data_IF_849340780662
#
_entry.id   IF_849340780662
#
_cell.length_a   1.000
_cell.length_b   1.000
_cell.length_c   1.000
_cell.angle_alpha   90.00
_cell.angle_beta   90.00
_cell.angle_gamma   90.00
#
_symmetry.space_group_name_H-M   'P 1'
#
loop_
_entity.id
_entity.type
_entity.pdbx_description
1 polymer ?
#
# COMPACT_ATOMS: atom_id res chain seq x y z
N UNK A 1 -32.46 -16.43 57.41
CA UNK A 1 -30.81 -15.67 55.97
C UNK A 1 -30.39 -17.27 55.88
N UNK A 2 -30.12 -16.88 54.32
CA UNK A 2 -29.93 -17.83 53.67
C UNK A 2 -28.72 -17.13 52.60
N UNK A 3 -27.48 -17.47 53.08
CA UNK A 3 -26.19 -16.74 52.57
C UNK A 3 -26.16 -17.31 50.92
N UNK A 4 -26.57 -16.58 50.00
CA UNK A 4 -26.01 -16.51 48.79
C UNK A 4 -24.41 -16.86 48.55
N UNK A 5 -24.19 -17.92 48.10
CA UNK A 5 -22.64 -17.83 47.96
C UNK A 5 -22.18 -17.68 46.50
N UNK A 6 -21.68 -16.98 46.59
CA UNK A 6 -21.39 -16.37 45.04
C UNK A 6 -20.43 -17.40 44.63
N UNK A 7 -20.60 -17.72 43.59
CA UNK A 7 -19.85 -19.01 42.44
C UNK A 7 -19.03 -17.92 41.80
N UNK A 8 -17.55 -18.03 42.51
CA UNK A 8 -16.72 -17.18 41.56
C UNK A 8 -16.12 -18.54 41.04
N UNK A 9 -16.29 -18.20 39.42
CA UNK A 9 -15.83 -19.53 38.71
C UNK A 9 -14.29 -19.38 38.53
N UNK A 10 -13.97 -20.62 38.77
CA UNK A 10 -12.22 -20.46 38.48
C UNK A 10 -11.39 -19.94 37.56
N UNK A 11 -10.55 -19.51 38.13
CA UNK A 11 -9.84 -18.81 37.21
C UNK A 11 -9.10 -20.00 37.01
N UNK A 12 -9.23 -20.40 35.30
CA UNK A 12 -8.02 -21.54 34.46
C UNK A 12 -6.94 -20.59 34.34
N UNK A 13 -5.74 -20.67 34.78
CA UNK A 13 -5.22 -19.87 34.72
C UNK A 13 -4.46 -20.92 33.33
N UNK A 14 -5.06 -19.72 32.65
CA UNK A 14 -4.77 -20.43 31.09
C UNK A 14 -2.85 -19.57 30.79
N UNK A 15 -1.94 -20.63 29.97
CA UNK A 15 -0.84 -19.94 29.77
C UNK A 15 -0.44 -18.56 29.56
N UNK A 16 -0.17 -17.95 30.59
CA UNK A 16 -0.22 -16.08 30.63
C UNK A 16 1.38 -15.92 29.47
N UNK A 17 2.35 -16.92 29.21
CA UNK A 17 2.96 -16.51 29.14
C UNK A 17 3.25 -15.40 27.66
N UNK A 18 3.74 -14.27 27.71
CA UNK A 18 3.74 -13.99 26.18
C UNK A 18 4.49 -14.32 24.99
N UNK A 19 3.90 -13.88 23.90
CA UNK A 19 4.02 -14.77 22.36
C UNK A 19 4.44 -13.21 21.22
N UNK A 20 4.92 -13.62 20.64
CA UNK A 20 5.18 -12.87 19.47
C UNK A 20 3.16 -12.64 19.26
N UNK A 21 3.78 -11.16 18.40
CA UNK A 21 2.75 -10.79 17.50
C UNK A 21 2.55 -10.98 16.41
N UNK A 22 2.02 -11.32 15.01
CA UNK A 22 1.99 -10.82 14.01
C UNK A 22 2.04 -9.26 14.06
N UNK A 23 2.95 -8.59 13.55
CA UNK A 23 3.33 -7.20 13.37
C UNK A 23 3.56 -6.43 11.70
N UNK A 24 3.55 -5.55 11.75
CA UNK A 24 4.17 -4.87 10.35
C UNK A 24 4.56 -3.58 10.60
N UNK A 25 5.81 -3.08 10.57
CA UNK A 25 6.29 -2.08 10.71
C UNK A 25 6.68 -1.03 9.62
N UNK A 26 6.00 0.12 9.63
CA UNK A 26 6.12 1.20 8.23
C UNK A 26 6.79 2.43 8.58
N UNK A 27 7.54 3.25 7.79
CA UNK A 27 7.60 4.71 7.29
C UNK A 27 6.20 5.24 7.52
N UNK A 28 5.96 6.11 8.68
CA UNK A 28 4.67 6.54 8.71
C UNK A 28 4.12 7.53 7.67
N UNK A 29 3.34 7.49 7.13
CA UNK A 29 2.78 8.26 6.07
C UNK A 29 2.61 9.79 6.22
N UNK A 30 2.28 10.68 5.35
CA UNK A 30 2.20 11.94 5.56
C UNK A 30 0.69 12.49 6.34
N UNK A 31 -0.17 11.25 5.81
CA UNK A 31 -1.71 11.95 6.85
C UNK A 31 -1.75 11.52 8.31
N UNK A 32 -0.88 10.18 8.40
CA UNK A 32 -0.82 10.31 9.77
C UNK A 32 0.06 11.41 10.95
N UNK A 33 1.21 11.83 10.44
CA UNK A 33 1.25 13.25 10.64
C UNK A 33 0.75 14.20 10.77
N UNK A 34 0.12 14.37 9.95
CA UNK A 34 -1.36 14.94 9.90
C UNK A 34 -2.02 15.25 10.59
N UNK A 35 -2.66 14.23 11.07
CA UNK A 35 -3.73 13.82 12.12
C UNK A 35 -3.12 13.76 13.07
N UNK A 36 -1.60 13.71 13.68
CA UNK A 36 -0.89 14.12 14.70
C UNK A 36 -0.25 15.24 15.22
N UNK A 37 0.06 15.33 14.37
CA UNK A 37 1.11 16.90 14.94
C UNK A 37 0.28 18.30 13.87
N UNK A 38 -0.70 18.55 13.06
CA UNK A 38 -2.12 19.06 11.89
C UNK A 38 -0.59 19.60 10.92
N UNK A 39 -1.65 19.73 10.10
CA UNK A 39 -0.78 20.21 8.61
C UNK A 39 -0.11 21.23 8.65
N UNK A 40 -0.30 22.28 9.23
CA UNK A 40 0.77 23.29 9.08
C UNK A 40 2.12 23.42 9.92
N UNK A 41 1.72 22.60 11.49
CA UNK A 41 3.23 21.88 11.72
C UNK A 41 3.87 21.07 10.25
N UNK A 42 3.60 19.77 9.89
CA UNK A 42 4.20 19.07 9.17
C UNK A 42 4.44 19.63 7.85
N UNK A 43 3.83 20.79 7.13
CA UNK A 43 4.17 21.01 6.10
C UNK A 43 5.52 21.78 6.72
N UNK A 44 5.28 22.74 7.42
CA UNK A 44 6.30 23.53 7.98
C UNK A 44 7.32 22.79 8.23
N UNK A 45 7.39 21.91 8.60
CA UNK A 45 8.82 20.55 8.99
C UNK A 45 9.43 20.19 8.00
N UNK A 46 8.75 19.46 6.87
CA UNK A 46 8.60 19.03 5.80
C UNK A 46 9.20 19.68 4.75
N UNK A 47 8.91 21.15 4.46
CA UNK A 47 9.91 22.17 3.96
C UNK A 47 11.32 22.58 4.40
N UNK A 48 11.62 22.73 5.34
CA UNK A 48 12.67 22.71 6.25
C UNK A 48 13.77 21.40 6.09
N UNK A 49 12.81 20.42 6.48
CA UNK A 49 13.67 19.15 6.75
C UNK A 49 13.08 17.92 5.66
N UNK A 50 13.29 18.17 4.46
CA UNK A 50 12.61 17.42 3.63
C UNK A 50 12.70 15.48 3.80
N UNK A 51 14.03 15.44 4.36
CA UNK A 51 14.43 13.71 5.13
C UNK A 51 14.19 13.25 5.73
N UNK A 52 13.11 13.48 6.76
CA UNK A 52 12.77 13.25 8.01
C UNK A 52 12.18 12.22 7.55
N UNK A 53 12.16 11.15 8.56
CA UNK A 53 10.66 10.41 8.67
C UNK A 53 10.53 9.91 10.15
N UNK A 54 9.90 9.65 9.61
CA UNK A 54 9.54 8.63 11.00
C UNK A 54 8.44 7.06 10.93
N UNK A 55 8.64 5.93 12.35
CA UNK A 55 8.75 4.84 12.37
C UNK A 55 7.18 4.25 12.82
N UNK A 56 6.48 3.56 12.41
CA UNK A 56 5.76 2.97 13.18
C UNK A 56 5.20 1.50 13.30
N UNK A 57 4.58 1.05 13.96
CA UNK A 57 4.37 -0.42 14.13
C UNK A 57 2.79 -0.17 14.52
N UNK A 58 2.29 -1.75 13.97
CA UNK A 58 0.83 -1.81 14.34
C UNK A 58 1.00 -3.91 14.54
N UNK A 59 0.70 -4.08 15.53
CA UNK A 59 0.09 -5.74 16.00
C UNK A 59 -1.19 -6.03 16.08
N UNK A 60 -1.20 -7.79 15.98
CA UNK A 60 -2.27 -8.11 15.68
C UNK A 60 -2.06 -9.33 17.72
N UNK A 61 -3.59 -8.99 17.98
CA UNK A 61 -3.34 -9.74 19.39
C UNK A 61 -3.18 -11.10 19.06
N UNK A 62 -1.63 -11.82 19.77
CA UNK A 62 -1.75 -13.35 19.68
C UNK A 62 -2.78 -14.34 19.93
N UNK A 63 -3.62 -14.00 21.65
CA UNK A 63 -4.89 -14.65 21.98
C UNK A 63 -5.23 -13.31 22.78
N UNK A 64 -6.53 -13.83 23.59
CA UNK A 64 -6.89 -13.17 24.80
C UNK A 64 -6.18 -12.78 26.30
N UNK A 65 -5.08 -13.29 26.28
CA UNK A 65 -4.11 -12.86 27.34
C UNK A 65 -3.27 -12.03 27.41
N UNK A 66 -3.11 -11.54 25.95
CA UNK A 66 -2.12 -9.98 25.64
C UNK A 66 -2.95 -9.01 25.53
N UNK A 67 -2.43 -7.99 26.38
CA UNK A 67 -3.41 -6.64 26.91
C UNK A 67 -2.96 -5.62 25.61
N UNK A 68 -1.81 -5.40 25.61
CA UNK A 68 -1.31 -4.59 24.71
C UNK A 68 0.32 -4.96 24.02
N UNK A 69 1.39 -4.17 23.31
CA UNK A 69 2.80 -4.47 22.92
C UNK A 69 3.36 -2.79 23.45
N UNK A 70 4.58 -3.11 23.59
CA UNK A 70 5.62 -1.78 23.55
C UNK A 70 6.44 -2.29 22.37
N UNK A 71 6.24 -0.77 21.87
CA UNK A 71 7.31 -0.38 20.63
C UNK A 71 8.85 -0.74 20.72
N UNK A 72 10.07 -1.29 20.30
CA UNK A 72 10.84 -1.21 20.64
C UNK A 72 11.88 -0.82 19.09
N UNK A 73 12.93 0.42 19.23
CA UNK A 73 13.39 0.97 18.04
C UNK A 73 15.20 0.58 18.29
N UNK A 74 15.41 0.38 17.11
CA UNK A 74 17.12 0.04 17.14
C UNK A 74 17.38 0.70 15.67
N UNK A 75 18.17 2.19 16.33
CA UNK A 75 19.23 2.62 15.35
C UNK A 75 20.23 2.48 15.21
N UNK A 76 21.19 1.44 15.75
CA UNK A 76 22.14 0.98 16.02
C UNK A 76 22.80 1.24 17.17
N UNK A 77 22.51 1.65 17.83
CA UNK A 77 23.28 1.68 19.52
C UNK A 77 22.63 0.90 20.22
N UNK A 78 21.45 -0.17 20.30
CA UNK A 78 21.02 -1.32 20.73
C UNK A 78 18.73 -0.63 20.92
N UNK A 79 18.55 -1.43 21.57
CA UNK A 79 16.59 -1.39 21.12
C UNK A 79 16.49 -0.21 22.67
N UNK A 80 15.76 0.81 21.97
CA UNK A 80 14.94 1.42 23.11
C UNK A 80 13.40 1.23 23.28
N UNK A 81 12.86 1.09 23.88
CA UNK A 81 11.41 1.54 24.14
C UNK A 81 11.07 2.82 23.77
N UNK A 82 9.85 2.92 22.92
CA UNK A 82 9.66 4.00 22.77
C UNK A 82 8.29 4.34 23.11
N UNK A 83 7.61 3.70 22.68
CA UNK A 83 5.92 3.99 22.76
C UNK A 83 5.24 2.62 22.98
N UNK A 84 3.88 2.73 23.38
CA UNK A 84 2.63 1.40 23.27
C UNK A 84 2.39 1.29 22.10
N UNK A 85 1.94 0.28 21.80
CA UNK A 85 1.03 0.03 20.78
C UNK A 85 -0.27 -0.94 21.34
N UNK A 86 -2.06 -0.54 20.86
CA UNK A 86 -2.75 -1.37 20.84
C UNK A 86 -3.14 -2.52 19.81
N UNK A 87 -3.22 -3.86 19.95
CA UNK A 87 -3.43 -4.80 18.78
C UNK A 87 -4.32 -4.04 18.30
N UNK A 88 -4.57 -3.84 16.78
CA UNK A 88 -5.50 -3.53 15.93
C UNK A 88 -6.33 -4.87 15.69
N UNK A 89 -7.59 -4.12 14.98
CA UNK A 89 -8.79 -4.88 14.39
C UNK A 89 -8.11 -5.50 13.76
N UNK A 90 -7.75 -7.51 12.91
CA UNK A 90 -7.46 -7.81 12.41
C UNK A 90 -8.54 -8.94 11.17
N UNK A 91 -7.65 -9.20 10.46
CA UNK A 91 -8.46 -10.43 9.65
C UNK A 91 -7.24 -11.18 8.99
N UNK A 92 -7.62 -11.96 8.10
CA UNK A 92 -6.77 -12.68 6.87
C UNK A 92 -8.08 -13.12 5.91
N UNK A 93 -6.99 -12.69 4.56
CA UNK A 93 -8.00 -12.90 3.21
C UNK A 93 -8.37 -14.51 3.11
N UNK A 94 -9.42 -14.63 2.85
CA UNK A 94 -9.87 -15.80 3.04
C UNK A 94 -9.76 -16.42 1.38
N UNK A 95 -9.22 -15.73 0.08
CA UNK A 95 -8.80 -16.33 -1.39
C UNK A 95 -8.33 -14.94 -1.54
N UNK A 96 -7.84 -15.39 -2.61
CA UNK A 96 -6.58 -14.64 -3.61
C UNK A 96 -7.70 -12.82 -4.03
N UNK A 97 -7.11 -12.08 -3.99
CA UNK A 97 -7.71 -10.58 -4.43
C UNK A 97 -6.72 -9.94 -5.64
N UNK A 98 -7.88 -9.49 -6.74
CA UNK A 98 -6.59 -8.85 -7.56
C UNK A 98 -7.22 -7.63 -7.23
N UNK A 99 -6.93 -6.81 -8.70
CA UNK A 99 -6.68 -5.33 -8.27
C UNK A 99 -7.70 -4.24 -8.34
N UNK A 100 -9.20 -5.38 -8.94
CA UNK A 100 -10.45 -4.63 -8.94
C UNK A 100 -11.50 -4.95 -7.75
N UNK A 101 -11.05 -6.27 -6.38
CA UNK A 101 -11.75 -6.62 -5.77
C UNK A 101 -11.49 -5.39 -4.70
N UNK A 102 -12.81 -4.99 -4.45
CA UNK A 102 -12.90 -4.03 -3.29
C UNK A 102 -14.17 -4.59 -2.54
N UNK A 103 -14.88 -5.29 -2.70
CA UNK A 103 -15.39 -6.75 -1.57
C UNK A 103 -15.31 -7.81 -1.65
N UNK A 104 -14.62 -8.45 -0.17
CA UNK A 104 -14.08 -9.96 -0.33
C UNK A 104 -14.62 -10.64 1.43
N UNK A 105 -14.34 -11.88 1.43
CA UNK A 105 -14.64 -12.33 2.22
C UNK A 105 -12.84 -12.35 3.36
N UNK A 106 -13.14 -12.29 4.29
CA UNK A 106 -11.99 -12.65 5.61
C UNK A 106 -12.83 -13.90 6.64
N UNK A 107 -11.43 -14.25 6.84
CA UNK A 107 -11.30 -15.39 8.17
C UNK A 107 -10.34 -14.61 9.20
N UNK A 108 -10.48 -15.57 10.12
CA UNK A 108 -9.86 -14.93 11.50
C UNK A 108 -10.20 -14.24 11.93
N UNK A 109 -11.17 -13.17 11.87
CA UNK A 109 -12.13 -12.05 12.24
C UNK A 109 -11.52 -11.83 13.36
N UNK A 110 -11.34 -10.25 13.72
CA UNK A 110 -10.82 -10.00 15.21
C UNK A 110 -11.29 -8.32 15.40
N UNK A 111 -12.47 -7.75 16.35
CA UNK A 111 -12.47 -6.65 16.38
C UNK A 111 -12.89 -5.55 15.57
N UNK A 112 -13.32 -5.90 14.57
CA UNK A 112 -13.69 -5.79 13.12
C UNK A 112 -15.25 -4.54 13.34
N UNK A 113 -15.57 -4.68 14.52
CA UNK A 113 -16.73 -3.74 14.77
C UNK A 113 -16.43 -2.52 15.48
N UNK A 114 -15.63 -2.42 15.90
CA UNK A 114 -14.34 -1.39 15.89
C UNK A 114 -14.05 -0.20 14.83
N UNK A 115 -14.09 -0.99 13.50
CA UNK A 115 -13.81 -0.11 12.48
C UNK A 115 -14.63 1.14 12.21
N UNK A 116 -14.26 2.20 11.68
CA UNK A 116 -14.86 3.18 11.40
C UNK A 116 -14.86 3.43 9.99
N UNK A 117 -16.01 4.31 9.31
CA UNK A 117 -15.71 4.62 7.60
C UNK A 117 -14.53 5.51 7.67
N UNK A 118 -13.41 5.46 6.26
CA UNK A 118 -12.57 5.66 6.36
C UNK A 118 -11.33 5.42 7.13
N UNK A 119 -11.65 4.53 8.15
CA UNK A 119 -10.78 3.91 8.89
C UNK A 119 -9.55 3.25 7.98
N UNK A 120 -8.04 3.26 7.93
CA UNK A 120 -7.03 3.00 6.88
C UNK A 120 -6.57 1.59 7.91
N UNK A 121 -6.86 0.34 6.51
CA UNK A 121 -6.66 -0.94 6.40
C UNK A 121 -5.76 -1.04 5.54
N UNK A 122 -4.29 -1.87 6.27
CA UNK A 122 -3.20 -2.60 5.18
C UNK A 122 -3.60 -3.70 5.19
N UNK A 123 -3.09 -4.33 3.85
CA UNK A 123 -3.09 -5.52 3.47
C UNK A 123 -1.68 -5.30 2.64
N UNK A 124 -0.22 -6.24 3.43
CA UNK A 124 0.75 -6.35 2.18
C UNK A 124 1.09 -4.77 2.40
N UNK A 125 1.62 -4.11 1.37
CA UNK A 125 2.13 -2.47 0.74
C UNK A 125 0.90 -1.73 0.81
N UNK A 126 -0.77 -2.00 0.66
CA UNK A 126 -1.26 -1.36 0.31
C UNK A 126 -2.01 -1.19 1.50
N UNK A 127 -2.74 0.51 1.37
CA UNK A 127 -3.19 1.05 2.45
C UNK A 127 -4.78 1.00 1.65
N UNK A 128 -5.83 0.66 2.39
CA UNK A 128 -7.28 0.79 1.77
C UNK A 128 -7.67 1.72 2.60
N UNK A 129 -9.55 1.94 2.29
CA UNK A 129 -10.16 2.77 3.42
C UNK A 129 -11.10 1.61 3.99
N UNK A 130 -11.63 1.61 4.98
CA UNK A 130 -12.77 0.91 5.56
C UNK A 130 -14.04 1.68 4.65
N UNK A 131 -14.84 0.74 4.49
CA UNK A 131 -16.26 0.96 4.23
C UNK A 131 -17.55 0.82 4.76
N UNK A 132 -17.26 -0.64 4.97
CA UNK A 132 -18.30 -1.33 5.57
C UNK A 132 -18.14 -2.57 5.93
N UNK A 133 -18.40 -3.44 6.82
CA UNK A 133 -18.56 -5.11 7.52
C UNK A 133 -19.70 -5.72 7.41
N UNK A 134 -19.93 -6.34 6.38
CA UNK A 134 -21.01 -7.43 7.19
C UNK A 134 -20.60 -8.61 8.03
N UNK A 135 -20.92 -8.81 9.17
CA UNK A 135 -20.41 -9.58 10.25
C UNK A 135 -20.87 -10.92 9.77
N UNK A 136 -22.21 -11.11 9.18
CA UNK A 136 -22.90 -12.42 9.02
C UNK A 136 -21.64 -13.33 8.23
N UNK A 137 -21.62 -13.22 6.77
CA UNK A 137 -20.99 -13.43 5.91
C UNK A 137 -19.41 -12.69 5.75
N UNK A 138 -18.70 -12.15 6.76
CA UNK A 138 -17.53 -11.83 6.82
C UNK A 138 -16.74 -11.38 5.99
N UNK A 139 -18.16 -10.37 5.15
CA UNK A 139 -17.36 -9.78 4.10
C UNK A 139 -17.45 -8.09 4.36
N UNK A 140 -15.42 -7.56 3.97
CA UNK A 140 -15.81 -6.71 4.05
C UNK A 140 -15.26 -5.79 2.85
N UNK A 141 -15.73 -4.43 2.76
CA UNK A 141 -15.89 -3.50 1.34
C UNK A 141 -15.17 -2.38 2.22
N UNK A 142 -13.84 -1.94 1.08
CA UNK A 142 -12.93 -0.75 0.81
C UNK A 142 -12.76 0.02 -0.35
N UNK A 143 -12.46 1.13 -0.22
CA UNK A 143 -11.72 1.95 -1.06
C UNK A 143 -10.45 1.08 -1.78
N UNK A 144 -10.02 0.85 -2.23
CA UNK A 144 -8.70 0.61 -2.86
C UNK A 144 -7.70 1.45 -3.01
N UNK A 145 -6.03 1.34 -2.98
CA UNK A 145 -5.28 2.20 -3.54
C UNK A 145 -5.29 3.55 -3.08
N UNK A 146 -5.38 3.68 -1.66
CA UNK A 146 -5.66 4.78 -0.75
C UNK A 146 -4.33 5.63 -0.49
N UNK A 147 -4.18 6.78 -0.61
CA UNK A 147 -3.19 7.65 -0.44
C UNK A 147 -1.82 7.63 -1.59
N UNK A 148 -0.51 7.38 -0.99
CA UNK A 148 0.60 6.95 -1.59
C UNK A 148 0.66 5.76 -2.36
N UNK A 149 -0.16 4.85 -2.14
CA UNK A 149 -0.49 3.82 -2.85
C UNK A 149 -1.47 3.58 -3.99
N UNK A 150 -1.08 2.02 -4.77
CA UNK A 150 -2.12 1.78 -5.64
C UNK A 150 -2.27 0.38 -5.52
N UNK A 151 -3.83 0.34 -6.17
CA UNK A 151 -4.03 -1.43 -6.00
C UNK A 151 -2.69 -2.56 -6.19
N UNK A 152 -3.02 -4.01 -5.59
CA UNK A 152 -1.95 -4.61 -5.76
C UNK A 152 -2.73 -5.79 -5.66
N UNK A 153 -2.66 -7.55 -5.92
CA UNK A 153 -3.09 -8.81 -6.11
C UNK A 153 -1.92 -9.09 -4.79
N UNK A 154 -3.15 -9.64 -4.07
CA UNK A 154 -3.06 -10.20 -2.59
C UNK A 154 -3.14 -11.39 -2.27
N UNK A 155 -2.54 -12.38 -1.84
CA UNK A 155 -2.56 -13.83 -2.17
C UNK A 155 -3.47 -14.27 -0.58
N UNK A 156 -4.40 -15.21 -1.06
CA UNK A 156 -5.08 -16.10 0.46
C UNK A 156 -3.82 -16.04 1.67
N UNK A 157 -4.95 -15.58 2.82
CA UNK A 157 -4.19 -15.64 3.89
C UNK A 157 -3.31 -14.40 4.59
N UNK A 158 -3.30 -13.63 3.80
CA UNK A 158 -2.49 -12.39 3.79
C UNK A 158 -3.47 -11.74 4.67
N UNK A 159 -2.66 -10.86 5.72
CA UNK A 159 -2.88 -10.29 6.85
C UNK A 159 -3.82 -8.98 6.47
N UNK A 160 -4.84 -8.55 7.17
CA UNK A 160 -5.12 -7.67 7.40
C UNK A 160 -5.64 -7.02 8.67
N UNK A 161 -5.28 -5.45 8.88
CA UNK A 161 -4.14 -5.09 9.79
C UNK A 161 -5.56 -3.75 9.28
N UNK A 162 -6.26 -3.32 10.65
CA UNK A 162 -6.84 -2.60 10.67
C UNK A 162 -6.31 -1.61 11.53
N UNK A 163 -5.37 -0.69 11.49
CA UNK A 163 -3.91 0.31 12.03
C UNK A 163 -4.39 1.53 12.40
N UNK A 164 -5.53 2.36 12.19
CA UNK A 164 -5.94 3.44 12.58
C UNK A 164 -6.41 3.29 13.63
N UNK A 165 -5.32 4.52 14.76
CA UNK A 165 -5.74 4.67 16.00
C UNK A 165 -5.29 3.45 17.42
N UNK A 166 -4.68 2.50 16.27
CA UNK A 166 -4.16 1.41 17.10
C UNK A 166 -2.49 1.12 16.95
N UNK A 167 -1.96 1.96 15.83
CA UNK A 167 -0.34 1.93 15.21
C UNK A 167 0.12 2.82 16.83
N UNK A 168 1.42 2.21 17.21
CA UNK A 168 2.55 2.79 17.75
C UNK A 168 3.00 3.73 17.05
N UNK A 169 3.59 5.09 17.10
CA UNK A 169 4.36 5.63 16.53
C UNK A 169 5.35 6.58 17.13
N UNK A 170 6.93 6.44 17.05
CA UNK A 170 7.40 6.53 17.30
C UNK A 170 8.22 8.36 17.20
N UNK A 171 7.98 9.00 18.26
CA UNK A 171 8.02 10.57 18.39
C UNK A 171 9.40 10.99 17.39
N UNK A 172 10.29 10.19 17.69
CA UNK A 172 11.90 10.29 17.21
C UNK A 172 11.83 10.33 15.68
N UNK A 173 12.85 11.40 15.50
CA UNK A 173 12.75 11.86 13.98
C UNK A 173 14.14 10.73 13.68
N UNK A 174 13.99 10.12 12.21
CA UNK A 174 15.44 9.76 11.68
C UNK A 174 15.10 10.15 10.23
N UNK A 175 16.49 9.98 9.66
CA UNK A 175 16.78 10.60 8.29
C UNK A 175 16.71 8.92 7.07
N UNK A 176 15.92 9.48 6.06
CA UNK A 176 15.89 9.19 4.76
C UNK A 176 17.33 8.38 4.61
N UNK A 177 17.22 7.33 4.36
CA UNK A 177 18.61 5.73 4.11
C UNK A 177 18.98 5.23 5.75
N UNK A 178 18.75 5.86 6.68
CA UNK A 178 18.47 4.99 7.50
C UNK A 178 17.98 3.52 7.93
N UNK A 179 18.55 2.70 8.54
CA UNK A 179 17.90 1.15 8.78
C UNK A 179 17.58 0.98 9.75
N UNK A 180 16.38 0.53 10.30
CA UNK A 180 16.18 0.75 11.52
C UNK A 180 15.74 -0.69 12.22
N UNK A 181 15.82 -1.58 13.24
CA UNK A 181 14.66 -2.25 13.38
C UNK A 181 14.19 -2.30 14.48
N UNK A 182 12.97 -2.85 14.21
CA UNK A 182 11.54 -2.54 15.24
C UNK A 182 11.33 -3.73 16.04
N UNK A 183 10.74 -3.90 17.05
CA UNK A 183 9.99 -5.27 17.66
C UNK A 183 8.95 -4.94 18.41
N UNK A 184 7.50 -5.65 18.83
CA UNK A 184 6.45 -5.38 19.58
C UNK A 184 6.98 -6.39 20.43
N UNK A 185 7.11 -5.91 21.61
CA UNK A 185 7.36 -6.85 23.41
C UNK A 185 6.26 -6.81 23.71
N UNK A 186 5.01 -7.90 23.50
CA UNK A 186 3.60 -8.12 23.82
C UNK A 186 3.52 -8.55 25.45
N UNK A 187 2.66 -7.76 26.26
CA UNK A 187 2.39 -7.79 27.47
C UNK A 187 1.12 -8.69 27.89
N UNK A 188 1.36 -9.20 28.85
CA UNK A 188 0.26 -10.33 29.54
C UNK A 188 0.22 -9.71 30.96
N UNK A 189 -1.17 -10.10 31.63
CA UNK A 189 -1.09 -9.99 32.67
C UNK A 189 -0.53 -10.38 33.71
N UNK A 190 1.08 -11.19 33.59
CA UNK A 190 1.45 -11.33 34.53
C UNK A 190 3.22 -11.52 33.46
N UNK A 191 3.39 -11.57 32.23
CA UNK A 191 4.63 -11.63 31.69
C UNK A 191 5.14 -10.73 30.40
N UNK A 192 5.78 -10.51 30.13
CA UNK A 192 6.16 -9.58 29.10
C UNK A 192 7.12 -10.23 28.15
N UNK A 193 6.98 -10.12 26.68
CA UNK A 193 7.62 -11.32 25.87
C UNK A 193 9.56 -10.18 26.11
N UNK A 194 10.41 -11.81 25.91
CA UNK A 194 11.62 -10.90 26.10
C UNK A 194 11.92 -10.28 24.56
N UNK A 195 13.48 -9.39 24.93
CA UNK A 195 13.44 -9.05 23.55
C UNK A 195 14.27 -9.61 22.81
N UNK A 196 15.25 -10.89 23.57
CA UNK A 196 15.42 -11.88 22.78
C UNK A 196 15.30 -12.90 21.98
N UNK A 197 13.28 -12.71 22.11
CA UNK A 197 12.97 -13.78 21.95
C UNK A 197 11.37 -12.99 20.76
N UNK A 198 11.50 -12.00 20.78
CA UNK A 198 10.47 -10.86 19.81
C UNK A 198 10.97 -10.82 18.31
N UNK A 199 10.46 -10.76 17.43
CA UNK A 199 10.46 -10.63 16.27
C UNK A 199 11.01 -9.56 15.65
N UNK A 200 12.15 -9.45 14.85
CA UNK A 200 12.57 -8.20 14.41
C UNK A 200 12.11 -7.85 12.99
N UNK A 201 11.34 -6.91 12.91
CA UNK A 201 11.11 -6.13 11.60
C UNK A 201 12.41 -5.02 11.27
N UNK A 202 12.96 -5.14 9.74
CA UNK A 202 13.50 -4.18 9.67
C UNK A 202 13.66 -3.25 8.43
N UNK A 203 13.42 -1.79 8.83
CA UNK A 203 13.10 -0.67 8.12
C UNK A 203 13.73 0.27 7.13
N UNK A 204 13.88 0.36 6.24
CA UNK A 204 14.86 1.30 5.49
C UNK A 204 13.72 2.96 5.63
N UNK A 205 14.25 3.89 5.77
CA UNK A 205 13.71 5.18 5.84
C UNK A 205 13.89 5.72 4.15
N UNK A 206 12.64 6.47 3.71
CA UNK A 206 12.23 6.63 2.48
C UNK A 206 12.19 8.13 2.03
N UNK A 207 11.88 9.03 3.06
CA UNK A 207 11.50 10.38 3.35
C UNK A 207 9.56 10.53 2.62
N UNK A 208 9.34 9.19 3.12
CA UNK A 208 7.67 9.03 2.50
C UNK A 208 6.94 10.14 2.59
N UNK A 209 6.90 10.76 4.12
CA UNK A 209 5.79 12.19 4.18
C UNK A 209 6.19 13.07 3.28
N UNK A 210 6.79 13.63 3.28
CA UNK A 210 7.43 14.30 2.11
C UNK A 210 6.95 14.32 0.34
N UNK A 211 6.80 12.86 -0.09
CA UNK A 211 6.86 12.69 -1.12
C UNK A 211 5.48 12.76 -1.71
N UNK A 212 5.41 13.05 -3.63
CA UNK A 212 3.75 13.52 -4.07
C UNK A 212 3.27 12.08 -4.00
N UNK A 213 1.63 12.29 -4.19
CA UNK A 213 1.04 10.86 -4.95
C UNK A 213 1.10 10.57 -5.69
N UNK A 214 1.09 9.09 -6.48
CA UNK A 214 1.03 8.62 -7.77
C UNK A 214 -0.16 9.29 -8.08
N UNK A 215 -0.38 9.17 -9.53
CA UNK A 215 -1.33 9.21 -10.65
C UNK A 215 -1.65 8.22 -9.90
N UNK A 216 -3.34 8.31 -9.94
CA UNK A 216 -4.69 7.26 -9.68
C UNK A 216 -5.37 6.98 -11.12
N UNK A 217 -6.58 6.17 -11.46
CA UNK A 217 -7.16 5.53 -12.08
C UNK A 217 -6.90 5.40 -13.50
N UNK A 218 -5.74 5.13 -13.70
CA UNK A 218 -4.86 5.03 -14.32
C UNK A 218 -5.59 3.42 -15.73
N UNK A 219 -6.17 4.01 -17.05
CA UNK A 219 -6.24 3.11 -17.99
C UNK A 219 -5.46 3.29 -19.20
N UNK A 220 -5.45 1.88 -19.89
CA UNK A 220 -4.75 1.86 -21.32
C UNK A 220 -6.07 1.31 -21.88
N UNK A 221 -5.82 2.05 -22.86
CA UNK A 221 -6.92 1.94 -24.05
C UNK A 221 -8.50 1.65 -23.52
N UNK A 222 -8.74 2.05 -22.29
CA UNK A 222 -9.67 2.75 -21.58
C UNK A 222 -10.20 1.66 -20.67
N UNK A 223 -9.22 0.53 -20.72
CA UNK A 223 -9.16 -0.65 -19.12
C UNK A 223 -8.33 -0.58 -18.42
N UNK A 224 -8.56 -1.40 -17.42
CA UNK A 224 -7.68 -0.92 -16.35
C UNK A 224 -6.66 -2.47 -16.55
N UNK A 225 -5.80 -2.20 -16.20
CA UNK A 225 -4.40 -3.42 -16.08
C UNK A 225 -4.91 -4.03 -17.51
N UNK A 226 -4.64 -4.02 -18.70
CA UNK A 226 -4.82 -4.67 -19.63
C UNK A 226 -4.01 -6.08 -19.90
N UNK A 227 -4.03 -6.98 -20.30
CA UNK A 227 -3.19 -7.51 -20.62
C UNK A 227 -2.20 -8.08 -22.17
N UNK A 228 -3.26 -7.10 -22.52
CA UNK A 228 -2.48 -7.29 -24.30
C UNK A 228 -3.47 -5.84 -24.78
N UNK A 229 -2.69 -5.25 -26.12
CA UNK A 229 -3.30 -4.14 -26.50
C UNK A 229 -2.94 -4.50 -28.05
N UNK A 230 -4.06 -4.25 -29.04
CA UNK A 230 -3.63 -4.54 -30.82
C UNK A 230 -3.80 -2.98 -31.53
N UNK A 231 -3.60 -1.88 -30.74
CA UNK A 231 -3.42 -0.44 -31.09
C UNK A 231 -2.74 0.68 -30.62
N UNK A 232 -2.93 1.70 -31.11
CA UNK A 232 -1.80 2.64 -30.14
C UNK A 232 -1.99 2.35 -28.52
N UNK A 233 -1.47 2.94 -27.69
CA UNK A 233 -1.35 3.03 -26.67
C UNK A 233 -1.76 4.09 -26.24
N UNK A 234 -2.93 4.35 -25.69
CA UNK A 234 -3.26 5.78 -25.03
C UNK A 234 -3.71 4.93 -23.53
N UNK A 235 -3.14 6.24 -23.20
CA UNK A 235 -2.77 5.94 -21.17
C UNK A 235 -3.97 7.01 -21.27
N UNK A 236 -4.73 7.26 -19.83
CA UNK A 236 -5.90 7.70 -19.17
C UNK A 236 -5.12 7.93 -17.67
N UNK A 237 -5.32 8.75 -16.88
CA UNK A 237 -4.71 9.36 -15.68
C UNK A 237 -5.89 10.43 -14.79
N UNK A 238 -5.87 10.38 -13.67
CA UNK A 238 -6.24 11.61 -12.64
C UNK A 238 -5.33 11.66 -11.55
N UNK A 239 -5.06 12.90 -11.56
CA UNK A 239 -3.86 13.92 -10.66
C UNK A 239 -4.47 13.71 -9.14
N UNK A 240 -3.25 13.38 -8.43
CA UNK A 240 -4.07 12.93 -6.95
C UNK A 240 -2.73 14.27 -6.01
N UNK A 241 -3.46 14.77 -4.75
CA UNK A 241 -2.28 15.93 -3.86
C UNK A 241 -2.69 15.34 -2.42
N UNK A 242 -1.72 14.71 -1.81
CA UNK A 242 -1.85 14.72 -0.40
C UNK A 242 -2.03 15.62 0.44
N UNK A 243 -2.24 16.80 0.02
CA UNK A 243 -2.73 18.19 0.53
C UNK A 243 -4.35 18.05 0.84
N UNK A 244 -5.19 17.92 0.15
CA UNK A 244 -6.46 17.36 0.01
C UNK A 244 -6.80 16.34 0.49
N UNK A 245 -6.11 15.48 1.12
CA UNK A 245 -6.52 14.41 1.67
C UNK A 245 -6.60 14.51 3.14
N UNK A 246 -6.46 15.40 3.72
CA UNK A 246 -6.07 15.75 5.19
C UNK A 246 -7.54 15.40 5.52
N UNK A 247 -8.56 15.63 5.35
CA UNK A 247 -10.01 16.15 6.24
C UNK A 247 -10.76 15.64 5.19
N UNK A 248 -11.64 14.52 5.74
CA UNK A 248 -12.96 14.14 4.68
C UNK A 248 -12.59 13.06 3.99
N UNK A 249 -13.07 13.01 3.19
CA UNK A 249 -13.31 11.73 2.67
C UNK A 249 -12.42 11.05 1.89
N UNK A 250 -11.64 9.68 1.79
CA UNK A 250 -10.21 9.38 1.66
C UNK A 250 -10.82 8.99 -0.23
N UNK A 251 -10.34 9.55 -0.73
CA UNK A 251 -10.42 8.81 -2.64
C UNK A 251 -9.03 7.56 -2.25
N UNK A 252 -10.08 6.45 -3.00
CA UNK A 252 -9.48 5.55 -3.49
C UNK A 252 -9.04 5.46 -5.03
N UNK A 253 -7.79 4.62 -5.40
CA UNK A 253 -7.66 4.61 -6.26
C UNK A 253 -8.04 4.67 -7.88
N UNK A 254 -9.49 4.16 -7.37
CA UNK A 254 -10.58 4.11 -8.69
C UNK A 254 -11.31 5.28 -8.58
N UNK A 255 -11.22 6.21 -7.47
CA UNK A 255 -12.23 7.35 -7.84
C UNK A 255 -11.65 8.81 -8.42
N UNK A 256 -12.43 9.74 -8.79
CA UNK A 256 -12.10 10.77 -9.41
C UNK A 256 -10.80 11.43 -8.97
N UNK A 257 -10.05 12.70 -9.41
CA UNK A 257 -8.81 13.20 -9.59
C UNK A 257 -9.38 14.21 -8.70
N UNK A 258 -8.44 14.79 -7.89
CA UNK A 258 -8.25 16.63 -7.58
C UNK A 258 -7.14 17.04 -8.31
N UNK A 259 -6.89 18.62 -8.17
CA UNK A 259 -6.18 19.30 -8.34
C UNK A 259 -4.38 18.59 -7.89
N UNK A 260 -3.94 19.00 -8.83
CA UNK A 260 -2.24 18.45 -8.84
C UNK A 260 -1.68 19.49 -7.54
N UNK A 261 -0.73 18.49 -6.71
CA UNK A 261 -0.26 19.13 -5.83
C UNK A 261 0.74 19.87 -6.41
N UNK A 262 1.30 21.46 -5.78
CA UNK A 262 2.28 22.15 -6.56
C UNK A 262 3.43 22.03 -6.70
N UNK A 263 3.71 22.18 -7.82
CA UNK A 263 5.13 22.38 -8.08
C UNK A 263 5.70 20.26 -8.26
N UNK A 264 4.15 19.34 -8.70
CA UNK A 264 4.64 18.38 -8.51
C UNK A 264 4.40 18.17 -10.61
N UNK A 265 5.31 17.42 -10.87
CA UNK A 265 5.21 16.67 -12.14
C UNK A 265 4.85 15.23 -12.61
N UNK A 266 4.74 15.29 -13.65
CA UNK A 266 4.09 13.76 -13.71
C UNK A 266 5.05 13.28 -14.86
N UNK A 267 5.67 12.17 -14.65
CA UNK A 267 6.62 11.64 -15.77
C UNK A 267 5.99 10.33 -16.04
N UNK A 268 5.95 10.03 -17.36
CA UNK A 268 5.64 8.65 -18.37
C UNK A 268 7.12 8.12 -18.63
N UNK A 269 7.08 6.64 -18.68
CA UNK A 269 8.18 5.75 -18.72
C UNK A 269 7.74 4.83 -19.76
N UNK A 270 7.76 4.36 -21.04
CA UNK A 270 7.16 3.56 -21.83
C UNK A 270 8.47 2.49 -22.36
N UNK A 271 8.69 1.53 -22.21
CA UNK A 271 10.06 0.62 -22.15
C UNK A 271 9.28 -0.49 -22.90
N UNK A 272 10.09 -0.93 -24.25
CA UNK A 272 9.57 -1.64 -25.37
C UNK A 272 10.62 -2.99 -25.27
N UNK A 273 9.89 -4.27 -25.38
CA UNK A 273 10.65 -5.36 -25.05
C UNK A 273 10.69 -6.42 -26.31
N UNK A 274 11.37 -7.38 -26.64
CA UNK A 274 10.99 -8.78 -27.85
C UNK A 274 10.83 -9.43 -27.05
N UNK A 275 10.51 -11.12 -27.86
CA UNK A 275 9.80 -11.87 -27.29
C UNK A 275 10.88 -12.99 -26.07
N UNK A 276 12.18 -12.50 -26.18
CA UNK A 276 13.71 -12.66 -25.13
C UNK A 276 13.51 -11.77 -23.95
N UNK A 277 12.32 -11.16 -23.92
CA UNK A 277 12.69 -9.97 -22.89
C UNK A 277 13.60 -9.25 -23.20
N UNK A 278 13.88 -8.77 -23.96
CA UNK A 278 15.17 -7.88 -24.30
C UNK A 278 14.58 -6.22 -24.30
N UNK A 279 15.02 -5.73 -24.08
CA UNK A 279 14.67 -4.07 -24.26
C UNK A 279 15.00 -3.72 -25.71
N UNK A 280 14.44 -3.45 -26.33
CA UNK A 280 14.21 -2.26 -27.54
C UNK A 280 14.78 -0.79 -27.46
N UNK A 281 13.70 -0.34 -26.81
CA UNK A 281 13.67 1.53 -26.62
C UNK A 281 12.96 1.42 -25.37
N UNK A 282 13.13 2.67 -24.48
CA UNK A 282 12.50 3.12 -23.39
C UNK A 282 12.36 4.61 -24.24
N UNK A 283 11.21 5.07 -23.88
CA UNK A 283 10.45 6.14 -24.20
C UNK A 283 10.08 7.16 -22.83
N UNK A 284 10.71 8.68 -22.43
CA UNK A 284 10.39 8.78 -21.40
C UNK A 284 9.49 10.71 -21.82
N UNK A 285 8.49 10.24 -21.51
CA UNK A 285 7.84 12.25 -21.80
C UNK A 285 7.71 12.94 -20.23
N UNK A 286 7.56 13.84 -20.28
CA UNK A 286 7.35 15.01 -19.20
C UNK A 286 5.49 15.00 -19.73
N UNK A 287 4.74 14.76 -18.65
CA UNK A 287 3.05 15.26 -18.88
C UNK A 287 2.26 15.68 -18.24
N UNK A 288 3.03 16.61 -17.44
CA UNK A 288 2.64 17.45 -16.48
C UNK A 288 1.28 18.31 -17.08
N UNK A 289 0.43 18.27 -16.68
CA UNK A 289 -0.91 19.35 -16.93
C UNK A 289 -2.03 18.45 -18.13
N UNK A 290 -1.55 17.05 -18.44
CA UNK A 290 -2.42 16.39 -19.38
C UNK A 290 -2.84 15.17 -18.48
N UNK A 291 -3.88 14.75 -18.77
CA UNK A 291 -4.63 13.71 -18.42
C UNK A 291 -4.41 12.78 -19.03
N UNK A 292 -3.90 12.73 -20.38
CA UNK A 292 -3.83 11.58 -20.91
C UNK A 292 -2.52 11.71 -22.38
N UNK A 293 -2.31 10.53 -22.55
CA UNK A 293 -1.12 10.30 -23.62
C UNK A 293 -1.24 9.45 -24.61
N UNK A 294 -0.83 9.51 -25.93
CA UNK A 294 -1.17 8.23 -27.00
C UNK A 294 0.49 8.31 -27.33
N UNK A 295 0.79 6.74 -27.26
CA UNK A 295 2.48 6.39 -27.98
C UNK A 295 1.37 5.42 -29.22
N UNK A 296 1.86 6.14 -30.67
CA UNK A 296 1.52 5.22 -31.86
C UNK A 296 2.29 4.41 -31.99
N UNK A 297 1.09 3.03 -32.63
CA UNK A 297 1.74 1.80 -32.62
C UNK A 297 2.81 1.66 -33.63
N UNK A 298 2.83 2.32 -34.73
CA UNK A 298 3.80 2.98 -35.77
C UNK A 298 5.24 3.75 -35.07
N UNK A 299 5.24 4.17 -33.93
CA UNK A 299 6.64 4.55 -32.78
C UNK A 299 7.12 3.52 -32.58
N UNK A 300 6.96 2.89 -32.18
CA UNK A 300 7.17 1.04 -31.54
C UNK A 300 8.38 0.76 -32.28
N UNK A 301 9.24 0.07 -31.83
CA UNK A 301 10.61 -0.54 -32.18
C UNK A 301 9.60 -2.03 -33.23
N UNK A 302 10.14 -2.97 -34.55
CA UNK A 302 10.01 -3.50 -34.69
C UNK A 302 10.24 -4.78 -33.41
N UNK A 303 9.65 -5.36 -33.44
CA UNK A 303 9.42 -6.98 -32.80
C UNK A 303 9.44 -6.65 -31.82
N UNK A 304 8.87 -5.52 -30.82
CA UNK A 304 7.93 -5.49 -29.70
C UNK A 304 6.82 -6.55 -29.55
N UNK A 305 7.08 -6.85 -28.78
CA UNK A 305 6.05 -8.02 -27.84
C UNK A 305 5.42 -7.58 -26.48
N UNK A 306 6.38 -6.75 -25.57
CA UNK A 306 5.76 -6.75 -24.36
C UNK A 306 6.37 -5.28 -24.13
N UNK A 307 5.35 -4.26 -23.36
CA UNK A 307 5.50 -2.98 -22.71
C UNK A 307 5.06 -2.83 -21.70
N UNK A 308 5.94 -2.32 -20.78
CA UNK A 308 5.95 -1.56 -19.54
C UNK A 308 5.76 -0.10 -19.67
N UNK A 309 4.66 0.09 -19.01
CA UNK A 309 4.03 1.52 -18.89
C UNK A 309 4.31 1.92 -17.13
N UNK A 310 5.08 2.86 -16.90
CA UNK A 310 5.55 3.67 -15.72
C UNK A 310 5.15 5.13 -15.80
N UNK A 311 4.09 5.29 -15.13
CA UNK A 311 3.48 6.51 -14.61
C UNK A 311 4.01 6.58 -13.25
N UNK A 312 4.36 7.95 -12.88
CA UNK A 312 4.70 8.57 -11.69
C UNK A 312 5.26 10.09 -11.55
N UNK A 313 4.83 10.39 -10.11
CA UNK A 313 4.87 11.79 -10.17
C UNK A 313 6.10 12.17 -8.87
N UNK A 314 6.40 13.40 -9.92
CA UNK A 314 8.03 14.16 -8.88
C UNK A 314 7.89 15.23 -8.39
N UNK A 315 8.19 15.61 -7.48
CA UNK A 315 8.30 17.27 -6.21
C UNK A 315 9.10 17.22 -6.05
N UNK A 316 10.27 18.57 -6.55
CA UNK A 316 10.92 19.02 -5.68
C UNK A 316 12.19 17.63 -5.29
N UNK A 317 12.49 16.72 -6.71
CA UNK A 317 13.48 15.99 -6.67
C UNK A 317 12.85 14.77 -5.92
N UNK A 318 11.86 14.43 -5.39
CA UNK A 318 11.44 13.37 -4.57
C UNK A 318 10.33 12.73 -5.93
N UNK A 319 10.38 11.08 -6.12
CA UNK A 319 9.57 10.73 -6.47
C UNK A 319 8.57 10.29 -5.55
N UNK A 320 7.11 9.75 -6.44
CA UNK A 320 6.47 8.92 -5.68
C UNK A 320 7.03 7.50 -5.10
N UNK A 321 6.20 7.56 -3.76
CA UNK A 321 6.62 5.87 -3.05
C UNK A 321 6.25 4.69 -4.29
N UNK A 322 4.78 4.85 -4.16
CA UNK A 322 4.57 4.17 -5.31
C UNK A 322 4.26 4.17 -6.49
N UNK A 323 4.90 4.18 -7.70
CA UNK A 323 4.44 4.81 -9.02
C UNK A 323 3.50 3.29 -9.46
N UNK A 324 2.77 4.00 -10.39
CA UNK A 324 1.89 2.77 -11.24
C UNK A 324 2.81 2.50 -12.07
N UNK A 325 2.91 0.60 -12.46
CA UNK A 325 3.48 -0.22 -13.17
C UNK A 325 2.85 -0.58 -13.33
N UNK A 326 2.98 -1.06 -14.88
CA UNK A 326 2.12 -2.65 -15.44
C UNK A 326 2.53 -2.79 -16.88
N UNK A 327 2.78 -4.21 -16.89
CA UNK A 327 3.08 -4.32 -18.13
C UNK A 327 2.39 -5.37 -18.72
N UNK A 328 2.27 -5.28 -20.35
CA UNK A 328 1.38 -5.86 -20.93
C UNK A 328 1.92 -6.57 -22.18
N UNK A 329 1.15 -7.56 -22.90
CA UNK A 329 1.80 -7.83 -24.30
C UNK A 329 1.51 -6.81 -25.46
N UNK A 330 1.66 -6.71 -26.40
CA UNK A 330 1.72 -6.12 -27.72
C UNK A 330 1.16 -7.10 -28.88
N UNK A 331 -0.18 -7.49 -28.62
CA UNK A 331 -0.64 -8.23 -29.68
C UNK A 331 -0.49 -7.97 -31.10
N UNK A 332 0.07 -8.57 -32.02
CA UNK A 332 0.31 -8.58 -33.55
C UNK A 332 -0.27 -9.70 -33.95
N UNK A 333 -1.58 -8.86 -34.76
CA UNK A 333 -2.38 -9.21 -35.59
C UNK A 333 -1.05 -9.65 -36.76
N UNK A 334 -1.62 -10.89 -37.07
CA UNK A 334 -1.31 -11.63 -38.60
C UNK A 334 -1.17 -10.22 -39.73
N UNK A 335 -0.73 -9.28 -39.95
CA UNK A 335 -0.48 -8.20 -41.02
C UNK A 335 -0.67 -9.18 -41.93
N UNK A 336 -2.29 -8.74 -42.96
CA UNK A 336 -2.69 -10.14 -44.20
C UNK A 336 -1.49 -10.00 -44.99
N UNK A 337 -1.19 -11.17 -45.26
CA UNK A 337 0.15 -11.43 -45.83
C UNK A 337 0.77 -10.30 -47.08
N UNK A 338 1.93 -10.29 -47.02
CA UNK A 338 2.15 -8.90 -47.73
C UNK A 338 2.99 -9.56 -48.69
N UNK A 339 2.11 -9.25 -50.44
CA UNK A 339 3.02 -10.00 -51.56
C UNK A 339 3.03 -11.70 -51.51
N UNK A 340 1.42 -11.60 -51.16
CA UNK A 340 0.80 -13.52 -52.02
C UNK A 340 1.64 -13.49 -53.15
N UNK A 341 2.57 -13.98 -53.96
CA UNK A 341 2.84 -13.95 -55.11
C UNK A 341 1.90 -15.90 -55.63
N UNK A 342 1.44 -16.26 -56.21
CA UNK A 342 0.88 -17.59 -56.74
C UNK A 342 1.21 -17.94 -58.35
N UNK A 343 2.15 -19.09 -58.13
CA UNK A 343 2.10 -19.13 -59.83
C UNK A 343 0.72 -19.99 -59.73
N UNK A 344 0.32 -19.81 -60.75
CA UNK A 344 -0.33 -21.39 -61.64
C UNK A 344 0.54 -22.32 -62.30
N UNK A 345 0.86 -23.53 -61.49
CA UNK A 345 1.25 -24.52 -63.11
C UNK A 345 -0.08 -24.83 -64.08
N UNK A 346 0.05 -24.54 -64.88
CA UNK A 346 -0.46 -25.93 -65.95
C UNK A 346 -0.64 -27.14 -65.82
N UNK A 347 -1.33 -28.23 -65.69
CA UNK A 347 -1.35 -29.21 -65.74
C UNK A 347 -1.19 -29.56 -67.08
#
# INVERSE_FOLDING_TARGET
MQSVVEYVPPITSGDSTAKNATAIAFEVPYIELVEQYGQDEVDTKLLNYPELGYVGMAAIRPNNQHVNASLYVDAGAGYDERTNLDFCPSASLKNDIGYFDSSFELENVTEFELLEVNHRIQVNDEIMAFVSFDAVKNVLNVKRGCFDTVPQKHDAGSKVFGWDNYSGIDDLEYLSGEVLSLKALTLTGSDILELSEATTHSLTLSSRAIRPYPPANVKINEEYFPQEIETDLILTWVDRNRLQQTGGEILGWFDGGVAIEPNTQTHLIITQFNENQIELATNSANVTGTSSYTFSISAMQPDTRTIEVILKTVRDGYECLNPFVHIFELSTFFSAPYNITYEVKEL
#
